data_IF_939146124279
#
_entry.id   IF_939146124279
#
_cell.length_a   1.000
_cell.length_b   1.000
_cell.length_c   1.000
_cell.angle_alpha   90.00
_cell.angle_beta   90.00
_cell.angle_gamma   90.00
#
_symmetry.space_group_name_H-M   'P 1'
#
loop_
_entity.id
_entity.type
_entity.pdbx_description
1 polymer ?
#
# COMPACT_ATOMS: atom_id res chain seq x y z
N UNK A 1 -0.45 16.59 -20.18
CA UNK A 1 -0.15 17.03 -18.52
C UNK A 1 -0.57 15.27 -18.51
N UNK A 2 -1.05 14.09 -19.43
CA UNK A 2 -1.59 12.63 -18.79
C UNK A 2 -0.45 12.45 -19.11
N UNK A 3 0.85 12.28 -19.63
CA UNK A 3 1.89 11.28 -20.11
C UNK A 3 2.92 11.81 -18.87
N UNK A 4 3.24 13.31 -18.45
CA UNK A 4 3.97 13.69 -17.05
C UNK A 4 3.44 12.62 -16.12
N UNK A 5 2.04 12.51 -15.64
CA UNK A 5 1.80 11.91 -14.37
C UNK A 5 1.57 10.25 -14.79
N UNK A 6 1.49 9.71 -16.12
CA UNK A 6 1.87 8.66 -16.00
C UNK A 6 3.50 8.00 -15.77
N UNK A 7 4.11 9.05 -16.20
CA UNK A 7 5.46 8.74 -16.00
C UNK A 7 5.71 9.10 -14.53
N UNK A 8 5.53 9.92 -14.09
CA UNK A 8 5.56 10.12 -12.43
C UNK A 8 5.31 8.84 -11.66
N UNK A 9 3.92 8.34 -11.76
CA UNK A 9 3.55 7.17 -11.39
C UNK A 9 4.35 6.02 -11.65
N UNK A 10 4.42 5.76 -13.02
CA UNK A 10 5.66 4.12 -13.20
C UNK A 10 7.32 4.50 -12.47
N UNK A 11 7.52 5.82 -12.19
CA UNK A 11 9.01 6.02 -11.88
C UNK A 11 8.53 5.34 -10.84
N UNK A 12 7.61 6.02 -10.09
CA UNK A 12 7.17 5.53 -8.18
C UNK A 12 7.24 4.44 -7.82
N UNK A 13 6.41 3.74 -8.76
CA UNK A 13 6.02 2.21 -9.03
C UNK A 13 6.97 1.20 -9.11
N UNK A 14 8.24 1.48 -9.77
CA UNK A 14 9.36 0.96 -10.79
C UNK A 14 10.30 0.93 -9.18
N UNK A 15 10.54 2.43 -8.84
CA UNK A 15 11.23 2.98 -7.51
C UNK A 15 10.44 2.08 -6.27
N UNK A 16 9.73 1.46 -5.77
CA UNK A 16 9.15 0.87 -4.71
C UNK A 16 9.40 -0.29 -5.02
N UNK A 17 9.23 -0.62 -6.07
CA UNK A 17 9.34 -2.54 -6.38
C UNK A 17 11.02 -2.62 -6.10
N UNK A 18 12.01 -1.57 -7.03
CA UNK A 18 12.90 -2.05 -6.81
C UNK A 18 13.40 -1.70 -5.31
N UNK A 19 13.24 -1.04 -4.62
CA UNK A 19 13.51 -0.59 -3.03
C UNK A 19 13.19 -2.28 -2.14
N UNK A 20 11.21 -2.65 -2.39
CA UNK A 20 11.21 -3.76 -1.53
C UNK A 20 11.90 -5.29 -2.24
N UNK A 21 12.26 -5.39 -3.33
CA UNK A 21 13.42 -6.31 -3.75
C UNK A 21 14.30 -6.47 -3.19
N UNK A 22 15.11 -5.35 -3.11
CA UNK A 22 16.65 -5.10 -2.65
C UNK A 22 16.56 -5.52 -0.88
N UNK A 23 15.42 -4.73 -0.37
CA UNK A 23 15.24 -5.12 0.92
C UNK A 23 15.34 -6.82 1.11
N UNK A 24 13.93 -7.10 0.82
CA UNK A 24 13.67 -8.56 1.34
C UNK A 24 14.93 -9.46 0.61
N UNK A 25 14.68 -9.43 -0.70
CA UNK A 25 16.20 -10.29 -1.22
C UNK A 25 17.71 -9.95 -0.66
N UNK A 26 17.71 -9.07 -0.75
CA UNK A 26 18.75 -8.24 0.34
C UNK A 26 19.54 -9.48 1.47
N UNK A 27 18.31 -9.08 2.10
CA UNK A 27 17.88 -9.80 3.62
C UNK A 27 18.29 -11.35 3.54
N UNK A 28 17.32 -11.57 2.99
CA UNK A 28 17.25 -13.26 2.49
C UNK A 28 18.63 -13.64 2.02
N UNK A 29 19.22 -13.24 1.09
CA UNK A 29 20.15 -13.62 0.49
C UNK A 29 20.49 -14.01 -0.73
N UNK A 30 18.81 -14.72 -1.31
CA UNK A 30 18.55 -15.33 -2.15
C UNK A 30 17.35 -14.89 -2.75
N UNK A 31 16.78 -15.65 -3.99
CA UNK A 31 15.69 -14.96 -4.84
C UNK A 31 14.81 -16.07 -5.20
N UNK A 32 15.20 -17.28 -4.21
CA UNK A 32 14.57 -18.95 -3.73
C UNK A 32 13.17 -18.38 -2.55
N UNK A 33 13.14 -17.01 -2.20
CA UNK A 33 12.45 -16.68 -0.86
C UNK A 33 10.61 -16.27 -1.62
N UNK A 34 10.38 -17.27 -1.72
CA UNK A 34 8.89 -17.44 -2.55
C UNK A 34 8.13 -16.78 -1.79
N UNK A 35 7.78 -16.64 -0.24
CA UNK A 35 6.87 -14.90 0.19
C UNK A 35 7.48 -14.23 -0.05
N UNK A 36 8.57 -13.86 -0.56
CA UNK A 36 8.65 -12.35 -1.10
C UNK A 36 8.16 -12.18 -2.20
N UNK A 37 8.05 -12.99 -3.00
CA UNK A 37 7.26 -12.98 -4.60
C UNK A 37 5.75 -12.87 -4.52
N UNK A 38 5.24 -13.58 -3.63
CA UNK A 38 3.79 -13.25 -3.26
C UNK A 38 3.50 -11.93 -2.86
N UNK A 39 4.48 -11.46 -1.81
CA UNK A 39 4.21 -10.29 -1.37
C UNK A 39 4.33 -9.37 -2.47
N UNK A 40 5.13 -9.21 -3.07
CA UNK A 40 5.90 -8.18 -3.93
C UNK A 40 4.30 -8.14 -5.52
N UNK A 41 4.16 -9.35 -5.85
CA UNK A 41 3.10 -9.52 -6.48
C UNK A 41 1.53 -8.86 -5.82
N UNK A 42 1.23 -9.72 -4.79
CA UNK A 42 -0.01 -9.17 -3.65
C UNK A 42 0.16 -7.65 -3.34
N UNK A 43 0.91 -7.23 -3.28
CA UNK A 43 0.94 -5.26 -3.09
C UNK A 43 0.99 -5.06 -4.52
N UNK A 44 1.72 -4.81 -5.30
CA UNK A 44 1.91 -3.65 -6.98
C UNK A 44 1.20 -4.54 -8.08
N UNK A 45 0.59 -5.55 -7.72
CA UNK A 45 -0.81 -5.95 -8.97
C UNK A 45 -2.14 -5.21 -8.66
N UNK A 46 -2.45 -5.11 -7.68
CA UNK A 46 -3.54 -4.27 -7.53
C UNK A 46 -3.80 -2.74 -7.21
N UNK A 47 -2.41 -2.45 -6.78
CA UNK A 47 -1.79 -0.89 -6.89
C UNK A 47 -1.59 -0.56 -7.79
N UNK A 48 -1.17 -0.94 -9.39
CA UNK A 48 -0.91 -0.76 -10.41
C UNK A 48 -2.42 -1.06 -11.23
N UNK A 49 -3.28 -1.81 -11.07
CA UNK A 49 -4.53 -1.78 -11.43
C UNK A 49 -5.45 -0.72 -11.24
N UNK A 50 -5.37 0.16 -9.52
CA UNK A 50 -5.71 0.71 -9.28
C UNK A 50 -5.50 2.10 -10.01
N UNK A 51 -4.04 2.02 -10.03
CA UNK A 51 -3.34 3.56 -10.67
C UNK A 51 -3.87 3.46 -11.97
N UNK A 52 -3.91 2.70 -13.13
CA UNK A 52 -4.47 2.77 -14.50
C UNK A 52 -5.79 3.26 -14.26
N UNK A 53 -6.40 2.49 -13.56
CA UNK A 53 -7.88 2.83 -13.23
C UNK A 53 -8.42 4.40 -13.07
N UNK A 54 -7.31 4.64 -11.90
CA UNK A 54 -7.35 6.08 -11.55
C UNK A 54 -6.80 7.27 -12.74
N UNK A 55 -5.66 7.01 -13.37
CA UNK A 55 -4.72 7.61 -14.52
C UNK A 55 -6.17 7.68 -15.62
N UNK A 56 -6.95 6.76 -16.08
CA UNK A 56 -7.99 7.09 -17.01
C UNK A 56 -9.22 7.75 -16.47
N UNK A 57 -10.08 7.47 -14.90
CA UNK A 57 -11.31 8.18 -14.44
C UNK A 57 -10.89 9.33 -13.85
N UNK A 58 -9.85 9.54 -12.92
CA UNK A 58 -9.75 10.34 -11.38
C UNK A 58 -8.42 10.72 -11.73
N UNK A 59 -7.46 11.49 -12.60
CA UNK A 59 -6.38 11.50 -12.69
C UNK A 59 -5.60 12.58 -11.90
N UNK A 60 -6.82 13.48 -11.43
CA UNK A 60 -6.47 14.63 -10.51
C UNK A 60 -6.62 14.00 -8.96
N UNK A 61 -7.30 12.93 -8.92
CA UNK A 61 -7.25 12.42 -7.49
C UNK A 61 -5.97 11.41 -7.83
N UNK A 62 -5.39 10.83 -8.64
CA UNK A 62 -3.93 9.93 -8.93
C UNK A 62 -3.03 11.22 -8.75
N UNK A 63 -3.13 12.51 -9.13
CA UNK A 63 -1.96 13.85 -8.68
C UNK A 63 -1.75 13.82 -7.65
N UNK A 64 -3.19 14.35 -6.57
CA UNK A 64 -3.51 14.21 -5.17
C UNK A 64 -3.15 12.99 -4.44
N UNK A 65 -2.48 12.01 -4.69
CA UNK A 65 -1.93 10.63 -4.02
C UNK A 65 -0.79 10.32 -4.23
N UNK A 66 -0.52 11.19 -5.44
CA UNK A 66 0.73 11.35 -5.68
C UNK A 66 2.46 12.02 -5.42
N UNK A 67 1.24 13.44 -4.34
CA UNK A 67 1.84 13.93 -4.10
C UNK A 67 1.85 13.83 -2.29
N UNK A 68 3.22 13.47 -2.01
CA UNK A 68 3.93 12.91 -0.95
C UNK A 68 4.79 14.21 -0.11
N UNK A 69 4.69 15.33 -0.22
CA UNK A 69 4.52 16.32 0.63
C UNK A 69 3.79 17.28 1.80
N UNK A 70 4.20 16.01 2.95
CA UNK A 70 3.61 16.10 3.86
C UNK A 70 4.25 18.08 4.85
N UNK A 71 2.80 18.55 5.05
CA UNK A 71 3.22 19.87 5.34
C UNK A 71 3.22 20.16 6.46
N UNK A 72 2.45 18.84 7.58
CA UNK A 72 2.90 18.93 8.81
C UNK A 72 3.77 17.99 9.55
N UNK A 73 4.81 19.29 10.41
CA UNK A 73 5.97 18.54 11.20
C UNK A 73 5.94 17.31 11.76
N UNK A 74 4.86 17.18 12.39
CA UNK A 74 4.58 16.13 13.51
C UNK A 74 4.23 15.12 12.60
N UNK A 75 2.98 15.16 11.82
CA UNK A 75 2.87 14.25 10.85
C UNK A 75 4.01 13.39 9.47
N UNK A 76 4.78 14.53 9.63
CA UNK A 76 6.27 13.71 8.66
C UNK A 76 7.12 13.28 9.58
N UNK A 77 7.26 12.99 11.24
CA UNK A 77 7.47 12.59 11.75
C UNK A 77 7.20 11.13 11.89
N UNK A 78 5.63 10.98 12.17
CA UNK A 78 5.19 9.72 12.06
C UNK A 78 5.22 8.57 11.16
N UNK A 79 5.12 9.25 9.69
CA UNK A 79 5.27 9.22 8.03
C UNK A 79 6.81 8.27 8.20
N UNK A 80 7.68 9.03 8.74
CA UNK A 80 9.29 8.22 8.49
C UNK A 80 9.66 7.32 9.44
N UNK A 81 8.76 7.53 10.66
CA UNK A 81 9.16 6.25 11.86
C UNK A 81 8.38 5.17 11.37
N UNK A 82 7.22 4.88 10.33
CA UNK A 82 6.39 4.35 10.25
C UNK A 82 6.75 3.45 8.92
N UNK A 83 7.70 4.39 8.12
CA UNK A 83 8.71 4.39 6.95
C UNK A 83 9.60 2.99 7.59
N UNK A 84 10.44 3.66 8.62
CA UNK A 84 11.94 2.92 8.74
C UNK A 84 11.04 1.27 9.40
N UNK A 85 9.75 1.66 10.37
CA UNK A 85 9.59 0.23 11.13
C UNK A 85 8.92 -0.93 9.91
N UNK A 86 8.26 -0.30 8.39
CA UNK A 86 8.34 -1.56 7.75
C UNK A 86 9.69 -1.97 6.90
N UNK A 87 10.40 -0.69 6.72
CA UNK A 87 12.18 -1.49 6.25
C UNK A 87 12.51 -2.14 7.09
N UNK A 88 12.54 -2.10 8.30
CA UNK A 88 12.87 -3.14 9.46
C UNK A 88 12.17 -4.48 9.44
N UNK A 89 10.92 -4.52 9.01
CA UNK A 89 9.78 -5.56 9.01
C UNK A 89 9.94 -6.23 7.87
N UNK A 90 10.43 -5.88 6.41
CA UNK A 90 11.19 -6.66 5.67
C UNK A 90 12.49 -7.14 5.55
N UNK A 91 13.03 -6.97 6.46
CA UNK A 91 14.41 -6.76 6.34
C UNK A 91 14.52 -8.21 7.72
N UNK A 92 13.95 -7.77 8.60
CA UNK A 92 13.73 -9.07 9.82
C UNK A 92 12.95 -10.34 8.83
N UNK A 93 12.25 -10.31 7.86
CA UNK A 93 11.08 -11.09 6.89
C UNK A 93 12.41 -12.02 6.05
N UNK A 94 13.09 -10.93 5.69
CA UNK A 94 14.06 -11.67 4.47
C UNK A 94 15.23 -12.98 5.95
N UNK A 95 15.58 -12.02 6.97
CA UNK A 95 16.75 -12.34 7.51
C UNK A 95 16.09 -14.05 8.33
N UNK A 96 14.76 -13.80 8.77
CA UNK A 96 14.04 -15.01 9.02
C UNK A 96 13.84 -15.86 8.14
N UNK A 97 13.79 -16.10 7.32
CA UNK A 97 13.80 -17.00 5.60
C UNK A 97 15.50 -17.40 5.91
N UNK A 98 15.82 -16.70 5.97
CA UNK A 98 17.81 -16.95 5.46
C UNK A 98 18.21 -17.46 6.34
N UNK A 99 17.82 -17.31 8.14
CA UNK A 99 18.38 -18.16 9.12
C UNK A 99 17.08 -19.19 9.35
N UNK A 100 16.55 -19.47 8.93
CA UNK A 100 15.38 -20.53 9.20
C UNK A 100 14.49 -19.99 11.03
N UNK A 101 14.62 -18.61 11.11
CA UNK A 101 13.81 -18.18 12.77
C UNK A 101 12.24 -18.82 12.40
N UNK A 102 11.60 -18.79 11.49
CA UNK A 102 10.59 -19.22 11.21
C UNK A 102 9.64 -19.56 10.25
N UNK A 103 9.01 -20.96 9.84
CA UNK A 103 8.46 -20.73 8.76
C UNK A 103 6.99 -20.73 8.78
N UNK A 104 6.28 -20.11 8.01
CA UNK A 104 5.01 -19.88 8.03
C UNK A 104 4.84 -20.97 7.17
N UNK A 105 3.18 -21.76 7.68
CA UNK A 105 3.01 -22.89 6.79
C UNK A 105 2.28 -22.26 5.57
N UNK A 106 1.91 -23.60 4.66
CA UNK A 106 1.68 -22.47 3.06
C UNK A 106 -0.08 -21.95 3.16
N UNK A 107 -0.79 -22.79 4.08
CA UNK A 107 -1.90 -22.51 4.77
C UNK A 107 -2.17 -21.26 4.97
N UNK A 108 -1.51 -20.61 6.05
CA UNK A 108 -1.50 -19.27 6.55
C UNK A 108 -1.15 -18.62 5.65
N UNK A 109 -0.28 -18.46 4.34
CA UNK A 109 0.18 -17.36 3.67
C UNK A 109 -1.01 -17.24 2.91
N UNK A 110 -1.68 -18.64 2.01
CA UNK A 110 -2.84 -18.61 1.47
C UNK A 110 -4.28 -17.93 1.72
N UNK A 111 -4.72 -17.87 3.30
CA UNK A 111 -5.60 -16.91 4.42
C UNK A 111 -4.91 -15.83 4.56
N UNK A 112 -4.07 -15.19 4.70
CA UNK A 112 -3.04 -14.25 4.61
C UNK A 112 -3.22 -13.41 3.18
N UNK A 113 -2.83 -14.16 2.11
CA UNK A 113 -2.94 -13.40 1.04
C UNK A 113 -4.16 -13.20 0.22
N UNK A 114 -5.36 -13.86 0.78
CA UNK A 114 -6.73 -13.60 0.64
C UNK A 114 -7.34 -12.41 1.09
N UNK A 115 -7.08 -12.27 2.57
CA UNK A 115 -6.87 -11.25 3.78
C UNK A 115 -6.77 -10.00 2.92
N UNK A 116 -5.33 -10.48 2.41
CA UNK A 116 -4.83 -9.05 1.92
C UNK A 116 -5.66 -8.38 1.04
N UNK A 117 -5.70 -9.27 -0.12
CA UNK A 117 -6.15 -8.94 -2.00
C UNK A 117 -7.70 -8.42 -0.97
N UNK A 118 -8.68 -8.84 -0.44
CA UNK A 118 -9.69 -8.26 0.36
C UNK A 118 -9.82 -6.65 0.74
N UNK A 119 -8.87 -6.85 1.45
CA UNK A 119 -8.70 -5.32 2.03
C UNK A 119 -8.19 -4.27 0.80
N UNK A 120 -7.55 -4.99 0.02
CA UNK A 120 -7.33 -3.76 -1.24
C UNK A 120 -8.56 -3.44 -2.01
N UNK A 121 -9.52 -4.88 -2.26
CA UNK A 121 -11.11 -4.23 -2.57
C UNK A 121 -11.43 -3.59 -1.86
N UNK A 122 -11.68 -3.26 -0.48
CA UNK A 122 -12.21 -2.41 0.36
C UNK A 122 -11.97 -1.65 0.14
N UNK A 123 -10.15 -1.25 0.12
CA UNK A 123 -9.54 0.54 -0.26
C UNK A 123 -10.20 1.19 -1.54
N UNK A 124 -10.06 0.05 -2.45
CA UNK A 124 -10.16 0.43 -3.97
C UNK A 124 -11.63 1.03 -3.68
N UNK A 125 -12.44 0.36 -3.27
CA UNK A 125 -14.27 0.81 -2.95
C UNK A 125 -14.46 2.27 -2.18
N UNK A 126 -13.70 2.33 -1.20
CA UNK A 126 -13.21 3.88 -0.65
C UNK A 126 -12.88 4.83 -1.20
N UNK A 127 -11.83 4.38 -2.45
CA UNK A 127 -11.02 5.44 -3.18
C UNK A 127 -12.41 5.71 -4.53
N UNK A 128 -13.22 4.77 -4.40
CA UNK A 128 -14.43 4.93 -5.73
C UNK A 128 -14.90 5.90 -5.03
N UNK A 129 -15.66 5.78 -3.87
CA UNK A 129 -16.44 6.58 -2.90
C UNK A 129 -16.10 8.08 -2.77
N UNK A 130 -14.93 8.43 -1.96
CA UNK A 130 -14.56 9.38 -1.69
C UNK A 130 -13.20 10.13 -2.71
N UNK A 131 -13.99 11.00 -3.48
CA UNK A 131 -12.96 11.77 -4.37
C UNK A 131 -12.22 12.94 -3.81
N UNK A 132 -12.09 13.13 -2.71
CA UNK A 132 -11.70 13.89 -1.64
C UNK A 132 -10.18 13.64 -0.71
N UNK A 133 -10.08 12.39 -1.02
CA UNK A 133 -9.18 11.16 -0.24
C UNK A 133 -7.39 11.80 -0.71
N UNK A 134 -7.23 12.34 -0.12
CA UNK A 134 -5.95 12.54 0.15
C UNK A 134 -4.74 12.05 0.88
N UNK A 135 -3.71 12.08 0.23
CA UNK A 135 -2.76 11.22 1.00
C UNK A 135 -2.14 12.04 2.34
N UNK A 136 -2.34 13.47 2.02
CA UNK A 136 -2.36 14.47 3.34
C UNK A 136 -3.47 14.82 4.07
N UNK A 137 -3.35 15.32 4.91
CA UNK A 137 -5.18 16.40 5.54
C UNK A 137 -4.95 17.43 4.73
N UNK A 138 -5.57 17.52 4.36
CA UNK A 138 -6.30 18.59 3.16
C UNK A 138 -7.81 18.69 3.31
N UNK A 139 -8.41 19.66 3.79
CA UNK A 139 -9.81 20.23 3.71
C UNK A 139 -10.45 21.48 3.33
N UNK A 140 -10.77 21.09 1.97
CA UNK A 140 -11.14 21.92 0.90
C UNK A 140 -13.11 22.33 1.52
N UNK A 141 -12.92 23.87 1.61
CA UNK A 141 -13.85 24.33 1.93
C UNK A 141 -15.28 23.77 0.96
N UNK A 142 -15.08 22.86 0.21
CA UNK A 142 -16.30 22.37 -0.42
C UNK A 142 -16.46 21.01 -0.36
N UNK A 143 -15.78 20.47 0.63
CA UNK A 143 -15.51 19.06 1.20
C UNK A 143 -17.04 18.62 1.41
N UNK A 144 -17.69 17.59 1.09
CA UNK A 144 -18.67 16.85 1.72
C UNK A 144 -18.74 16.00 2.52
N UNK A 145 -19.36 15.62 3.59
CA UNK A 145 -19.40 14.68 4.59
C UNK A 145 -19.94 13.57 3.48
N UNK A 146 -19.50 12.13 3.45
CA UNK A 146 -19.40 10.96 2.65
C UNK A 146 -20.52 10.25 3.48
N UNK A 147 -21.36 9.57 3.23
CA UNK A 147 -22.42 8.78 4.84
C UNK A 147 -22.63 7.55 3.94
N UNK A 148 -22.33 7.36 2.50
CA UNK A 148 -23.18 6.00 1.53
C UNK A 148 -22.17 4.97 2.22
N UNK A 149 -22.46 3.96 1.00
CA UNK A 149 -21.81 2.65 1.02
C UNK A 149 -20.58 2.22 1.66
N UNK A 150 -20.19 1.97 2.22
CA UNK A 150 -19.20 1.65 3.05
C UNK A 150 -18.98 2.64 4.65
N UNK A 151 -19.15 4.24 4.12
CA UNK A 151 -19.34 4.90 4.91
C UNK A 151 -20.50 4.78 5.71
N UNK A 152 -21.47 4.31 5.24
CA UNK A 152 -22.89 4.09 6.22
C UNK A 152 -22.35 2.91 7.13
N UNK A 153 -21.35 1.90 6.51
CA UNK A 153 -21.08 0.83 7.77
C UNK A 153 -20.81 0.90 8.98
N UNK A 154 -19.54 1.92 8.27
CA UNK A 154 -17.98 1.91 9.18
C UNK A 154 -17.20 3.79 8.92
N UNK A 155 -17.05 4.40 9.99
CA UNK A 155 -17.23 5.57 9.58
C UNK A 155 -15.45 5.95 9.35
N UNK A 156 -14.72 4.66 9.54
CA UNK A 156 -13.58 5.05 8.70
C UNK A 156 -12.86 3.88 8.04
N UNK A 157 -13.93 3.09 7.20
CA UNK A 157 -13.55 2.21 6.29
C UNK A 157 -12.08 2.05 5.64
N UNK A 158 -11.31 2.89 5.16
CA UNK A 158 -9.95 3.19 4.67
C UNK A 158 -8.96 2.76 6.08
N UNK A 159 -9.30 3.16 7.28
CA UNK A 159 -8.63 2.73 8.33
C UNK A 159 -9.00 1.48 8.80
N UNK A 160 -10.05 0.85 8.82
CA UNK A 160 -10.58 -1.08 8.56
C UNK A 160 -9.73 -1.77 7.53
N UNK A 161 -9.50 -1.36 6.35
CA UNK A 161 -8.80 -1.80 5.33
C UNK A 161 -7.14 -2.18 5.48
N UNK A 162 -6.96 -0.80 5.73
CA UNK A 162 -5.37 -0.53 6.27
C UNK A 162 -5.30 -1.52 7.33
N UNK A 163 -5.66 -1.57 8.75
CA UNK A 163 -5.23 -2.39 9.68
C UNK A 163 -5.59 -4.05 9.31
N UNK A 164 -6.31 -4.46 8.09
CA UNK A 164 -6.10 -5.79 7.64
C UNK A 164 -5.20 -5.96 6.90
N UNK A 165 -4.57 -4.77 5.82
CA UNK A 165 -3.63 -5.03 5.15
C UNK A 165 -2.09 -5.04 6.06
N UNK A 166 -2.34 -4.61 7.03
CA UNK A 166 -1.09 -4.51 7.98
C UNK A 166 -0.42 -5.58 8.74
N UNK A 167 -1.84 -6.43 9.22
CA UNK A 167 -2.01 -7.54 10.16
C UNK A 167 -1.13 -8.65 8.69
N UNK A 168 -1.73 -8.93 7.81
CA UNK A 168 -1.49 -10.23 6.42
C UNK A 168 -0.04 -9.57 5.46
N UNK A 169 0.57 -8.30 5.41
CA UNK A 169 2.01 -7.97 4.87
C UNK A 169 2.96 -8.95 5.28
N UNK A 170 2.99 -9.42 6.58
CA UNK A 170 3.99 -10.33 7.14
C UNK A 170 3.95 -11.49 6.59
N UNK A 171 3.73 -11.85 5.09
CA UNK A 171 3.40 -12.94 4.56
C UNK A 171 4.89 -13.98 4.63
#
# INVERSE_FOLDING_TARGET
MKNALLISALTRLLLGVAILCATIFGAAGSLHYWNGWVLIIALFVPMSIVGVVLLIKEPDLLRKRLNVKERDVKQSGVVKASGLLFILAFVLSGLGWRFGWYMLPRWVVAIALVLFLLAYLIYAEVLRENSYLSRTIEVTAEQKVIDTGLYAIVRHPMYSATIVLFITMPM
#
